data_IF_882548589737
#
_entry.id   IF_882548589737
#
_cell.length_a   1.000
_cell.length_b   1.000
_cell.length_c   1.000
_cell.angle_alpha   90.00
_cell.angle_beta   90.00
_cell.angle_gamma   90.00
#
_symmetry.space_group_name_H-M   'P 1'
#
loop_
_entity.id
_entity.type
_entity.pdbx_description
1 polymer ?
#
# COMPACT_ATOMS: atom_id res chain seq x y z
N UNK A 1 -13.08 19.90 12.83
CA UNK A 1 -12.59 18.95 11.41
C UNK A 1 -12.44 17.63 11.28
N UNK A 2 -12.92 17.02 10.66
CA UNK A 2 -12.90 15.66 11.38
C UNK A 2 -11.54 15.11 10.10
N UNK A 3 -11.08 14.08 10.32
CA UNK A 3 -9.64 13.64 10.01
C UNK A 3 -10.18 12.88 8.75
N UNK A 4 -10.38 13.91 7.23
CA UNK A 4 -10.66 13.06 5.80
C UNK A 4 -9.24 11.79 5.74
N UNK A 5 -9.03 11.16 6.39
CA UNK A 5 -7.97 10.43 6.43
C UNK A 5 -8.55 9.10 5.37
N UNK A 6 -8.06 8.48 4.24
CA UNK A 6 -8.16 7.28 3.67
C UNK A 6 -8.48 6.18 5.11
N UNK A 7 -7.51 5.82 5.72
CA UNK A 7 -8.20 5.00 7.04
C UNK A 7 -9.47 4.85 7.57
N UNK A 8 -9.04 6.67 8.25
CA UNK A 8 -10.59 7.12 9.09
C UNK A 8 -11.75 6.32 8.16
N UNK A 9 -12.15 6.98 6.78
CA UNK A 9 -13.12 6.73 5.88
C UNK A 9 -13.14 5.12 5.92
N UNK A 10 -12.19 4.24 6.14
CA UNK A 10 -12.40 2.22 6.58
C UNK A 10 -12.69 1.91 7.20
N UNK A 11 -12.48 2.51 8.40
CA UNK A 11 -12.82 1.99 9.54
C UNK A 11 -14.16 2.66 10.10
N UNK A 12 -14.54 4.01 9.66
CA UNK A 12 -16.15 4.14 9.48
C UNK A 12 -17.00 2.49 8.95
N UNK A 13 -16.45 2.45 7.47
CA UNK A 13 -17.32 1.27 7.26
C UNK A 13 -16.91 -0.08 7.11
N UNK A 14 -15.96 -0.34 8.31
CA UNK A 14 -15.67 -1.45 8.95
C UNK A 14 -16.66 -1.33 10.65
N UNK A 15 -16.58 -0.36 11.16
CA UNK A 15 -17.69 0.17 12.26
C UNK A 15 -19.37 -0.63 12.10
N UNK A 16 -19.60 0.20 10.77
CA UNK A 16 -21.11 0.35 10.61
C UNK A 16 -21.54 -1.13 9.87
N UNK A 17 -20.15 -1.97 9.11
CA UNK A 17 -20.85 -3.28 8.30
C UNK A 17 -20.94 -4.45 9.85
N UNK A 18 -19.80 -3.60 11.26
CA UNK A 18 -19.62 -4.83 12.24
C UNK A 18 -21.19 -4.76 13.00
N UNK A 19 -22.23 -3.43 12.44
CA UNK A 19 -23.17 -3.04 13.03
C UNK A 19 -24.43 -3.54 12.40
N UNK A 20 -23.76 -4.23 11.37
CA UNK A 20 -24.65 -5.07 10.53
C UNK A 20 -25.71 -4.18 9.54
N UNK A 21 -24.97 -2.81 8.94
CA UNK A 21 -25.65 -1.95 8.27
C UNK A 21 -25.61 -2.75 7.04
N UNK A 22 -26.20 -2.19 5.66
CA UNK A 22 -26.49 -2.55 4.49
C UNK A 22 -25.52 -2.08 3.48
N UNK A 23 -24.73 -1.99 2.39
CA UNK A 23 -23.90 -1.13 1.85
C UNK A 23 -24.55 0.32 1.50
N UNK A 24 -25.59 0.54 1.07
CA UNK A 24 -26.38 0.85 0.45
C UNK A 24 -26.73 1.91 2.08
N UNK A 25 -27.23 1.92 2.73
CA UNK A 25 -27.43 2.24 4.24
C UNK A 25 -25.65 3.45 4.34
N UNK A 26 -24.57 2.46 5.05
CA UNK A 26 -23.40 2.73 4.66
C UNK A 26 -22.89 3.97 3.68
N UNK A 27 -23.76 4.31 2.43
CA UNK A 27 -23.37 4.88 1.32
C UNK A 27 -24.10 6.17 1.67
N UNK A 28 -25.08 6.46 2.44
CA UNK A 28 -25.79 7.60 2.55
C UNK A 28 -25.19 8.19 4.00
N UNK A 29 -24.95 7.33 4.64
CA UNK A 29 -24.19 7.75 5.98
C UNK A 29 -22.71 8.49 5.71
N UNK A 30 -21.83 7.76 4.42
CA UNK A 30 -20.79 8.06 4.39
C UNK A 30 -20.94 9.39 3.40
N UNK A 31 -21.90 9.97 2.85
CA UNK A 31 -22.16 10.92 2.07
C UNK A 31 -22.61 11.66 2.72
N UNK A 32 -23.69 11.93 3.66
CA UNK A 32 -23.47 13.25 4.40
C UNK A 32 -22.44 13.12 5.37
N UNK A 33 -21.96 12.40 5.96
CA UNK A 33 -20.81 13.03 6.67
C UNK A 33 -19.34 13.43 5.92
N UNK A 34 -18.79 13.00 4.73
CA UNK A 34 -18.09 13.15 4.03
C UNK A 34 -18.06 14.13 2.25
N UNK A 35 -19.32 14.27 2.43
CA UNK A 35 -20.17 14.85 0.85
C UNK A 35 -19.58 14.57 0.02
N UNK A 36 -19.16 15.35 -1.14
CA UNK A 36 -18.19 15.60 -2.26
C UNK A 36 -16.77 14.89 -2.02
N UNK A 37 -16.31 14.76 -1.15
CA UNK A 37 -15.21 13.83 -0.72
C UNK A 37 -15.27 12.41 -0.19
N UNK A 38 -16.71 11.84 -0.21
CA UNK A 38 -17.01 10.50 0.03
C UNK A 38 -16.33 9.55 -1.14
N UNK A 39 -16.23 8.33 -1.00
CA UNK A 39 -15.81 7.31 -1.64
C UNK A 39 -16.82 6.77 -2.78
N UNK A 40 -16.34 6.91 -4.11
CA UNK A 40 -17.47 5.73 -4.98
C UNK A 40 -18.30 4.67 -4.88
N UNK A 41 -19.66 4.78 -4.76
CA UNK A 41 -20.56 3.91 -4.40
C UNK A 41 -19.81 2.21 -4.96
N UNK A 42 -18.70 2.23 -5.87
CA UNK A 42 -18.30 0.95 -6.52
C UNK A 42 -17.38 0.72 -5.77
N UNK A 43 -16.36 1.89 -5.11
CA UNK A 43 -15.46 1.64 -4.00
C UNK A 43 -16.02 1.13 -2.65
N UNK A 44 -16.98 1.55 -2.22
CA UNK A 44 -17.49 1.19 -0.97
C UNK A 44 -17.94 0.14 -0.99
N UNK A 45 -19.25 -0.74 -1.87
CA UNK A 45 -18.94 -1.57 -2.40
C UNK A 45 -18.19 -3.09 -2.23
N UNK A 46 -17.46 -3.26 -2.81
CA UNK A 46 -15.79 -3.63 -2.54
C UNK A 46 -15.61 -3.43 -1.44
N UNK A 47 -15.64 -2.86 -0.63
CA UNK A 47 -14.98 -2.55 0.74
C UNK A 47 -16.00 -3.83 1.43
N UNK A 48 -17.42 -3.60 1.39
CA UNK A 48 -18.46 -3.95 2.05
C UNK A 48 -18.11 -5.44 2.27
N UNK A 49 -17.81 -6.02 1.01
CA UNK A 49 -17.83 -7.69 0.30
C UNK A 49 -16.12 -7.70 0.94
N UNK A 50 -14.79 -7.24 0.91
CA UNK A 50 -13.87 -7.55 1.37
C UNK A 50 -13.92 -7.81 2.95
N UNK A 51 -14.90 -6.81 3.63
CA UNK A 51 -15.45 -7.01 5.24
C UNK A 51 -16.17 -8.39 5.50
N UNK A 52 -16.95 -8.48 4.41
CA UNK A 52 -17.65 -9.91 4.72
C UNK A 52 -16.69 -11.23 4.76
N UNK A 53 -15.66 -11.43 3.70
CA UNK A 53 -14.74 -12.17 3.77
C UNK A 53 -14.02 -12.40 4.82
N UNK A 54 -13.99 -11.95 5.92
CA UNK A 54 -13.37 -11.96 7.15
C UNK A 54 -12.09 -10.69 7.18
N UNK A 55 -12.11 -9.72 6.24
CA UNK A 55 -10.77 -9.04 6.51
C UNK A 55 -10.94 -7.63 7.46
N UNK A 56 -10.09 -8.32 8.49
CA UNK A 56 -10.37 -7.62 9.55
C UNK A 56 -9.15 -5.94 9.10
N UNK A 57 -8.32 -6.09 8.63
CA UNK A 57 -6.97 -5.18 8.36
C UNK A 57 -7.36 -4.02 7.59
N UNK A 58 -7.52 -3.05 8.34
CA UNK A 58 -7.41 -1.48 8.01
C UNK A 58 -6.21 -0.38 7.12
N UNK A 59 -5.45 -1.33 7.09
CA UNK A 59 -4.37 -1.18 5.77
C UNK A 59 -4.62 -1.92 4.41
N UNK A 60 -3.93 -1.28 3.61
CA UNK A 60 -3.53 -1.50 2.01
C UNK A 60 -3.10 -3.05 1.90
N UNK A 61 -2.79 -4.37 1.67
CA UNK A 61 -2.41 -5.46 1.66
C UNK A 61 -1.27 -4.91 0.66
N UNK A 62 0.27 -5.42 0.60
CA UNK A 62 0.91 -4.84 -0.74
C UNK A 62 0.44 -5.05 -1.61
N UNK A 63 0.88 -4.50 -2.28
CA UNK A 63 0.34 -5.15 -3.74
C UNK A 63 1.10 -6.08 -4.35
N UNK A 64 0.93 -7.18 -5.77
CA UNK A 64 1.57 -7.94 -5.88
C UNK A 64 2.99 -6.51 -7.22
N UNK A 65 4.30 -7.09 -6.85
CA UNK A 65 5.04 -6.24 -7.54
C UNK A 65 5.33 -4.93 -6.19
N UNK A 66 4.89 -4.56 -5.20
CA UNK A 66 5.13 -3.50 -4.56
C UNK A 66 6.71 -4.02 -3.84
N UNK A 67 7.96 -3.61 -4.38
CA UNK A 67 9.14 -3.77 -4.01
C UNK A 67 9.41 -3.98 -2.64
N UNK A 68 9.71 -5.21 -1.64
CA UNK A 68 9.75 -5.18 -0.80
C UNK A 68 11.44 -4.58 -0.54
N UNK A 69 11.53 -3.38 0.46
CA UNK A 69 13.49 -2.65 0.83
C UNK A 69 14.09 -4.14 1.14
N UNK A 70 14.20 -5.19 0.53
CA UNK A 70 14.82 -6.00 1.61
C UNK A 70 16.75 -5.52 1.48
N UNK A 71 16.62 -5.27 2.72
CA UNK A 71 18.11 -4.85 3.13
C UNK A 71 18.72 -6.07 3.54
N UNK A 72 19.52 -6.48 2.52
CA UNK A 72 20.03 -7.37 2.96
C UNK A 72 21.50 -6.79 3.31
N UNK A 73 21.86 -6.81 4.80
CA UNK A 73 23.26 -5.71 4.55
C UNK A 73 24.51 -6.74 4.33
N UNK A 74 24.58 -8.02 3.63
CA UNK A 74 25.53 -8.54 3.08
C UNK A 74 24.85 -7.94 0.99
N UNK A 75 23.81 -8.00 1.07
CA UNK A 75 23.99 -7.31 -0.39
C UNK A 75 23.93 -5.91 -1.08
N UNK A 76 23.77 -5.29 -0.06
CA UNK A 76 24.77 -3.91 -0.38
C UNK A 76 25.96 -4.01 -0.10
N UNK A 77 26.55 -4.83 1.17
CA UNK A 77 28.34 -4.52 1.13
C UNK A 77 28.85 -5.62 -0.56
N UNK A 78 28.20 -5.90 -1.00
CA UNK A 78 28.65 -7.09 -2.20
C UNK A 78 28.07 -5.49 -3.30
N UNK A 79 26.97 -5.17 -3.31
CA UNK A 79 27.00 -4.02 -4.75
C UNK A 79 28.45 -2.96 -4.32
N UNK A 80 28.35 -2.62 -3.04
CA UNK A 80 29.46 -1.40 -2.64
C UNK A 80 30.61 -1.89 -3.28
N UNK A 81 30.55 -3.54 -3.09
CA UNK A 81 32.49 -3.84 -3.69
C UNK A 81 32.71 -4.10 -4.98
N UNK A 82 31.58 -4.11 -5.91
CA UNK A 82 31.38 -4.47 -7.13
C UNK A 82 31.10 -3.29 -8.28
N UNK A 83 30.59 -2.41 -7.43
CA UNK A 83 30.71 -1.18 -7.94
C UNK A 83 32.44 -0.20 -8.10
N UNK A 84 33.16 -0.68 -7.02
CA UNK A 84 34.11 -0.17 -6.55
C UNK A 84 35.20 -1.13 -7.61
N UNK A 85 35.09 -2.40 -7.70
CA UNK A 85 36.09 -3.13 -8.83
C UNK A 85 35.85 -2.59 -10.38
N UNK A 86 34.75 -2.61 -10.74
CA UNK A 86 34.13 -2.09 -12.33
C UNK A 86 34.60 -0.69 -12.45
N UNK A 87 34.69 -0.04 -11.53
CA UNK A 87 34.65 1.10 -11.67
C UNK A 87 36.39 1.81 -11.25
N UNK A 88 37.40 0.63 -10.53
CA UNK A 88 38.58 0.49 -10.46
C UNK A 88 39.34 0.92 -12.07
N UNK A 89 40.21 1.82 -12.09
CA UNK A 89 41.17 1.74 -13.47
C UNK A 89 41.77 0.90 -13.42
N UNK A 90 42.59 0.19 -12.44
CA UNK A 90 43.26 -0.73 -12.91
C UNK A 90 42.93 -2.01 -13.46
N UNK A 91 41.26 -2.05 -13.38
CA UNK A 91 40.52 -3.12 -13.89
C UNK A 91 40.16 -3.28 -15.16
N UNK A 92 40.17 -1.83 -15.57
CA UNK A 92 40.08 -1.43 -17.09
C UNK A 92 41.66 -1.54 -17.72
N UNK A 93 42.56 -1.35 -17.25
CA UNK A 93 44.23 -1.54 -17.77
C UNK A 93 44.29 -3.19 -18.04
N UNK A 94 43.60 -4.02 -16.96
CA UNK A 94 44.27 -5.77 -17.31
C UNK A 94 42.64 -5.84 -18.37
N UNK A 95 41.71 -5.85 -18.78
CA UNK A 95 41.03 -6.03 -19.94
C UNK A 95 41.28 -5.48 -21.38
N UNK A 96 41.96 -4.49 -21.14
CA UNK A 96 42.75 -3.68 -22.39
C UNK A 96 44.63 -3.93 -22.70
N UNK A 97 44.67 -5.04 -21.75
CA UNK A 97 46.35 -5.39 -22.69
C UNK A 97 45.86 -6.89 -23.96
N UNK A 98 45.34 -6.31 -24.72
CA UNK A 98 45.46 -7.21 -25.82
C UNK A 98 46.54 -6.50 -26.93
#
# INVERSE_FOLDING_TARGET
>A
MMDSSRSARRAVIQFLRAEGEHASQIYRRLKEVYGEQCLSRCTLFRWCQRYEAGRINLKDLPRPGQAHAVTVPRFRLWMSSYCRIVRSPHVKLLLNCR
#
